data_IF_829741614029
#
_entry.id   IF_829741614029
#
_cell.length_a   1.000
_cell.length_b   1.000
_cell.length_c   1.000
_cell.angle_alpha   90.00
_cell.angle_beta   90.00
_cell.angle_gamma   90.00
#
_symmetry.space_group_name_H-M   'P 1'
#
loop_
_entity.id
_entity.type
_entity.pdbx_description
1 polymer ?
#
# COMPACT_ATOMS: atom_id res chain seq x y z
N UNK A 1 -9.06 -22.20 -9.37
CA UNK A 1 -9.94 -21.94 -9.71
C UNK A 1 -10.89 -21.41 -8.28
N UNK A 2 -10.88 -20.33 -8.03
CA UNK A 2 -11.60 -19.93 -6.71
C UNK A 2 -11.32 -18.53 -6.79
N UNK A 3 -12.78 -17.54 -6.98
CA UNK A 3 -12.46 -15.99 -7.04
C UNK A 3 -11.89 -15.80 -5.61
N UNK A 4 -10.27 -15.07 -5.68
CA UNK A 4 -10.22 -14.15 -4.02
C UNK A 4 -10.97 -12.65 -4.27
N UNK A 5 -11.80 -12.97 -3.12
CA UNK A 5 -12.14 -11.79 -2.42
C UNK A 5 -11.10 -10.41 -2.56
N UNK A 6 -11.86 -9.49 -2.86
CA UNK A 6 -10.86 -8.19 -3.20
C UNK A 6 -11.40 -7.78 -1.79
N UNK A 7 -10.25 -7.39 -1.08
CA UNK A 7 -10.69 -6.60 0.54
C UNK A 7 -10.16 -4.71 0.16
N UNK A 8 -11.00 -4.13 0.87
CA UNK A 8 -9.95 -2.86 1.26
C UNK A 8 -9.77 -2.74 2.67
N UNK A 9 -8.76 -2.40 2.85
CA UNK A 9 -7.58 -2.57 3.93
C UNK A 9 -7.04 -1.34 4.17
N UNK A 10 -6.93 -0.85 5.75
CA UNK A 10 -6.78 0.59 6.24
C UNK A 10 -5.12 -0.65 6.32
N UNK A 11 -3.64 0.31 6.32
CA UNK A 11 -2.82 0.46 6.62
C UNK A 11 -2.26 1.65 7.32
N UNK A 12 -1.49 1.57 8.46
CA UNK A 12 -1.27 2.85 9.10
C UNK A 12 0.12 2.71 9.64
N UNK A 13 1.06 3.93 9.24
CA UNK A 13 2.26 3.87 9.94
C UNK A 13 2.45 4.73 11.06
N UNK A 14 3.70 5.06 11.89
CA UNK A 14 4.12 6.02 12.84
C UNK A 14 5.67 5.95 12.54
N UNK A 15 6.03 6.47 12.15
CA UNK A 15 7.87 6.82 11.94
C UNK A 15 8.04 8.25 12.89
N UNK A 16 9.02 7.97 13.95
CA UNK A 16 9.03 8.49 14.66
C UNK A 16 10.79 8.84 14.74
N UNK A 17 11.28 9.70 15.27
CA UNK A 17 13.05 9.93 15.35
C UNK A 17 13.21 10.07 16.02
N UNK A 18 13.55 8.77 17.06
CA UNK A 18 14.07 8.29 18.23
C UNK A 18 15.72 8.31 18.63
N UNK A 19 16.54 7.83 17.93
CA UNK A 19 17.68 7.35 18.08
C UNK A 19 17.84 5.91 18.13
N UNK A 20 16.39 4.89 18.37
CA UNK A 20 16.41 4.12 18.40
C UNK A 20 15.78 3.37 17.35
N UNK A 21 16.63 2.16 17.10
CA UNK A 21 15.25 1.23 15.71
C UNK A 21 14.96 0.21 16.72
N UNK A 22 13.46 0.70 17.01
CA UNK A 22 12.37 0.01 17.63
C UNK A 22 11.59 -0.23 16.73
N UNK A 23 11.24 -1.13 16.13
CA UNK A 23 10.07 -1.80 14.85
C UNK A 23 8.95 -2.56 15.83
N UNK A 24 7.62 -2.38 15.33
CA UNK A 24 6.58 -3.30 16.19
C UNK A 24 5.63 -2.80 14.73
N UNK A 25 5.30 -4.40 14.13
CA UNK A 25 4.14 -4.26 13.37
C UNK A 25 3.24 -5.02 13.91
N UNK A 26 1.85 -4.92 13.46
CA UNK A 26 0.67 -6.20 13.26
C UNK A 26 -0.04 -5.73 11.86
N UNK A 27 -0.19 -6.80 11.95
CA UNK A 27 -1.04 -7.35 10.69
C UNK A 27 -0.27 -7.31 8.92
N UNK A 28 0.89 -7.29 9.56
CA UNK A 28 2.04 -7.25 8.12
C UNK A 28 3.06 -8.35 8.44
N UNK A 29 3.47 -8.92 7.79
CA UNK A 29 4.85 -10.12 7.60
C UNK A 29 6.33 -8.93 7.99
N UNK A 30 6.83 -9.24 9.20
CA UNK A 30 8.08 -8.32 9.37
C UNK A 30 8.97 -7.92 8.61
N UNK A 31 9.27 -8.70 7.96
CA UNK A 31 10.07 -9.43 6.59
C UNK A 31 9.46 -8.26 5.44
N UNK A 32 8.68 -8.31 5.26
CA UNK A 32 7.65 -7.28 4.13
C UNK A 32 8.09 -6.12 4.72
N UNK A 33 7.87 -5.48 5.53
CA UNK A 33 8.06 -4.18 6.06
C UNK A 33 9.38 -3.80 6.29
N UNK A 34 10.41 -4.52 6.51
CA UNK A 34 11.92 -4.31 6.76
C UNK A 34 12.52 -4.34 4.82
N UNK A 35 11.58 -4.93 4.19
CA UNK A 35 11.76 -4.51 2.44
C UNK A 35 11.57 -3.56 2.00
N UNK A 36 10.24 -3.04 2.11
CA UNK A 36 9.58 -2.30 2.20
C UNK A 36 10.29 -0.69 2.71
N UNK A 37 10.71 -0.84 4.09
CA UNK A 37 11.40 0.55 4.85
C UNK A 37 12.86 0.32 3.82
N UNK A 38 13.15 -0.91 3.78
CA UNK A 38 14.75 -0.86 3.28
C UNK A 38 14.49 0.13 1.76
N UNK A 39 13.39 -0.23 0.72
CA UNK A 39 13.46 0.17 -0.01
C UNK A 39 13.22 1.97 -0.50
N UNK A 40 12.66 2.56 0.81
CA UNK A 40 12.32 3.56 0.62
C UNK A 40 13.48 4.63 1.00
N UNK A 41 14.10 3.67 2.43
CA UNK A 41 15.46 4.40 2.75
C UNK A 41 16.37 4.82 1.46
N UNK A 42 16.50 3.29 0.49
CA UNK A 42 17.67 3.48 -0.80
C UNK A 42 17.43 4.54 -1.62
N UNK A 43 15.69 4.14 -2.23
CA UNK A 43 15.29 4.80 -3.40
C UNK A 43 14.31 6.10 -3.32
N UNK A 44 13.88 6.20 -1.78
CA UNK A 44 13.74 7.32 -2.43
C UNK A 44 13.96 8.26 -0.93
N UNK A 45 15.33 8.04 -0.51
CA UNK A 45 15.95 8.79 0.38
C UNK A 45 15.52 9.79 1.63
N UNK A 46 14.88 8.13 2.31
CA UNK A 46 14.14 8.59 3.24
C UNK A 46 14.87 7.76 4.86
N UNK A 47 14.98 9.31 5.64
CA UNK A 47 16.01 8.73 7.09
C UNK A 47 15.22 7.43 8.32
N UNK A 48 14.60 6.24 7.38
CA UNK A 48 13.91 5.37 8.40
C UNK A 48 14.91 4.69 9.50
N UNK A 49 16.22 4.68 8.62
CA UNK A 49 16.80 3.32 9.56
C UNK A 49 17.26 3.88 11.18
N UNK A 50 17.13 4.83 11.66
CA UNK A 50 17.18 5.21 12.85
C UNK A 50 15.75 5.67 13.48
N UNK A 51 14.91 5.56 12.50
CA UNK A 51 13.39 5.72 13.57
C UNK A 51 12.97 4.63 14.48
N UNK A 52 12.18 4.99 15.02
CA UNK A 52 11.52 3.70 15.47
C UNK A 52 10.28 3.91 14.85
N UNK A 53 9.91 2.43 14.38
CA UNK A 53 8.55 2.41 13.10
C UNK A 53 7.67 1.73 13.69
N UNK A 54 6.47 1.82 13.62
CA UNK A 54 5.27 1.22 14.03
C UNK A 54 4.26 1.14 12.78
N UNK A 55 4.05 -0.34 12.42
CA UNK A 55 3.01 -0.16 11.71
C UNK A 55 1.77 -0.93 11.69
N UNK A 56 0.88 -0.61 11.30
CA UNK A 56 -0.74 -1.37 11.59
C UNK A 56 -1.80 -1.52 10.63
N UNK A 57 -2.05 -2.96 10.59
CA UNK A 57 -3.07 -2.95 9.83
C UNK A 57 -4.52 -2.79 10.58
N UNK A 58 -5.47 -2.20 10.24
CA UNK A 58 -6.09 -1.57 10.77
C UNK A 58 -7.66 -3.04 11.55
N UNK A 59 -8.43 -3.04 12.38
CA UNK A 59 -9.44 -4.03 12.24
C UNK A 59 -9.31 -5.29 12.21
N UNK A 60 -7.70 -5.87 12.81
CA UNK A 60 -7.09 -7.39 12.71
C UNK A 60 -7.22 -7.74 11.34
N UNK A 61 -7.58 -6.97 9.86
CA UNK A 61 -6.81 -7.42 8.91
C UNK A 61 -5.61 -7.70 8.76
N UNK A 62 -5.32 -8.51 7.66
CA UNK A 62 -3.85 -9.04 7.39
C UNK A 62 -3.27 -8.53 6.35
N UNK A 63 -2.60 -8.16 5.91
CA UNK A 63 -1.45 -7.85 4.59
C UNK A 63 -0.61 -8.64 4.37
N UNK A 64 -1.10 -9.64 3.20
CA UNK A 64 -0.14 -10.93 3.00
C UNK A 64 0.37 -10.66 1.54
N UNK A 65 0.03 -10.34 0.67
CA UNK A 65 0.31 -10.47 -0.82
C UNK A 65 1.26 -9.19 -0.92
N UNK A 66 1.31 -9.31 -2.37
CA UNK A 66 2.45 -8.24 -2.76
C UNK A 66 1.41 -7.09 -3.01
N UNK A 67 0.09 -6.88 -3.39
CA UNK A 67 -0.90 -5.66 -3.76
C UNK A 67 -0.67 -5.01 -2.99
N UNK A 68 -0.88 -4.77 -1.60
CA UNK A 68 -0.69 -3.71 -0.33
C UNK A 68 0.72 -3.18 -0.34
N UNK A 69 1.71 -3.36 -1.14
CA UNK A 69 3.17 -2.87 -0.83
C UNK A 69 3.49 -1.39 -1.08
N UNK A 70 2.55 -0.93 -2.19
CA UNK A 70 2.21 0.61 -2.36
C UNK A 70 1.50 0.82 -1.61
N UNK A 71 1.08 0.51 -0.85
CA UNK A 71 0.22 1.57 0.63
C UNK A 71 0.52 1.15 1.87
N UNK A 72 1.63 0.24 2.09
CA UNK A 72 2.51 0.33 3.06
C UNK A 72 3.91 0.85 2.81
N UNK A 73 3.94 1.21 1.61
CA UNK A 73 5.02 2.26 1.19
C UNK A 73 4.53 3.75 1.63
N UNK A 74 3.40 3.99 1.37
CA UNK A 74 2.82 5.08 1.54
C UNK A 74 2.59 5.75 2.66
N UNK A 75 1.74 4.88 3.52
CA UNK A 75 1.94 4.85 4.75
C UNK A 75 3.13 5.27 5.67
N UNK A 76 4.00 4.99 4.95
CA UNK A 76 5.40 5.02 5.79
C UNK A 76 6.53 6.50 5.39
N UNK A 77 5.35 7.11 4.19
CA UNK A 77 6.29 8.43 3.90
C UNK A 77 5.56 9.85 4.77
N UNK A 78 5.50 9.30 5.74
CA UNK A 78 5.29 10.67 7.02
C UNK A 78 4.36 11.91 6.15
N UNK A 79 3.78 11.79 5.30
CA UNK A 79 2.50 12.44 4.53
C UNK A 79 1.18 12.21 4.70
N UNK A 80 0.23 13.23 4.78
CA UNK A 80 -1.13 12.95 4.65
C UNK A 80 -1.61 12.89 3.36
N UNK A 81 -2.76 11.48 3.44
CA UNK A 81 -3.10 11.66 2.35
C UNK A 81 -4.76 11.91 2.09
N UNK A 82 -5.15 12.54 1.19
CA UNK A 82 -6.53 12.92 0.85
C UNK A 82 -7.30 11.48 1.49
N UNK A 83 -8.87 11.92 1.70
CA UNK A 83 -9.69 10.50 2.13
C UNK A 83 -10.34 10.13 0.83
N UNK A 84 -10.57 8.90 0.67
CA UNK A 84 -11.08 8.07 -0.27
C UNK A 84 -9.62 7.98 -1.39
N UNK A 85 -8.63 7.60 -1.37
CA UNK A 85 -7.79 7.25 -1.82
C UNK A 85 -6.98 5.93 -1.78
N UNK A 86 -7.14 4.93 -2.58
CA UNK A 86 -6.53 3.77 -2.19
C UNK A 86 -4.86 3.61 -3.08
N UNK A 87 -4.11 2.40 -2.61
CA UNK A 87 -2.98 1.89 -3.87
C UNK A 87 -2.87 1.10 -3.51
N UNK A 88 -2.74 0.41 -5.18
CA UNK A 88 -2.44 -1.08 -5.26
C UNK A 88 -1.41 -1.25 -6.21
N UNK A 89 -0.09 -2.15 -5.43
CA UNK A 89 0.61 -2.83 -6.65
C UNK A 89 2.14 -3.11 -5.89
N UNK A 90 2.51 -3.63 -6.64
CA UNK A 90 3.93 -4.69 -5.63
C UNK A 90 5.30 -3.51 -5.70
N UNK A 91 5.84 -3.24 -4.84
CA UNK A 91 6.77 -2.52 -4.51
C UNK A 91 8.55 -3.36 -4.67
N UNK A 92 9.11 -3.35 -5.97
CA UNK A 92 10.14 -3.80 -6.56
C UNK A 92 11.60 -3.24 -5.16
N UNK A 93 12.61 -3.87 -5.77
CA UNK A 93 13.62 -3.56 -4.76
C UNK A 93 14.64 -2.09 -5.41
N UNK A 94 14.24 -2.16 -6.55
CA UNK A 94 14.71 -0.85 -7.55
C UNK A 94 14.09 0.18 -7.24
N UNK A 95 12.66 0.39 -6.12
CA UNK A 95 11.67 1.58 -6.08
C UNK A 95 10.67 1.04 -7.58
N UNK A 96 10.88 0.41 -8.04
CA UNK A 96 9.66 0.06 -9.29
C UNK A 96 8.68 -0.37 -8.82
N UNK A 97 6.99 0.44 -9.20
CA UNK A 97 6.08 0.12 -8.81
C UNK A 97 5.90 -1.59 -10.09
N UNK A 98 5.47 -2.32 -9.51
CA UNK A 98 5.18 -3.79 -10.43
C UNK A 98 3.37 -3.77 -10.06
N UNK A 99 3.29 -4.38 -11.61
CA UNK A 99 1.40 -4.76 -11.72
C UNK A 99 1.82 -6.02 -10.41
N UNK A 100 0.43 -6.22 -9.98
CA UNK A 100 0.06 -7.26 -9.29
C UNK A 100 -1.27 -7.88 -10.63
N UNK A 101 -0.87 -9.15 -10.03
CA UNK A 101 -2.10 -10.15 -11.16
C UNK A 101 -3.66 -10.23 -10.61
N UNK A 102 -4.30 -9.59 -11.49
CA UNK A 102 -6.03 -9.44 -11.33
C UNK A 102 -6.52 -11.16 -10.32
N UNK A 103 -6.96 -11.23 -8.98
CA UNK A 103 -7.20 -12.48 -9.02
C UNK A 103 -8.59 -12.66 -8.78
N UNK A 104 -9.68 -11.71 -9.58
CA UNK A 104 -10.76 -11.83 -9.81
C UNK A 104 -11.31 -9.91 -10.23
N UNK A 105 -12.90 -10.13 -9.80
CA UNK A 105 -13.21 -8.85 -9.89
C UNK A 105 -12.85 -7.34 -9.47
N UNK A 106 -11.81 -6.85 -9.38
CA UNK A 106 -11.05 -5.43 -8.89
C UNK A 106 -11.68 -4.73 -9.67
N UNK A 107 -12.72 -4.23 -10.98
CA UNK A 107 -13.12 -3.41 -11.42
C UNK A 107 -13.85 -2.63 -10.62
N UNK A 108 -14.72 -3.51 -9.55
CA UNK A 108 -15.74 -3.11 -9.50
C UNK A 108 -15.75 -2.43 -7.66
N UNK A 109 -14.44 -2.27 -7.19
CA UNK A 109 -14.87 -2.04 -5.97
C UNK A 109 -14.30 -0.64 -5.16
N UNK A 110 -14.09 0.44 -6.14
CA UNK A 110 -13.01 1.67 -5.88
C UNK A 110 -14.55 2.10 -5.32
N UNK A 111 -15.70 1.99 -5.97
CA UNK A 111 -17.27 2.88 -5.70
C UNK A 111 -18.02 2.61 -4.41
N UNK A 112 -17.69 1.05 -4.54
CA UNK A 112 -18.75 0.43 -3.03
C UNK A 112 -17.96 1.11 -1.65
N UNK A 113 -16.73 1.27 -1.63
CA UNK A 113 -16.23 1.69 -0.15
C UNK A 113 -15.92 3.18 -0.05
N UNK A 114 -16.57 4.46 -1.00
CA UNK A 114 -16.42 5.78 -1.29
C UNK A 114 -14.70 5.87 -1.54
N UNK A 115 -14.19 5.00 -2.10
CA UNK A 115 -12.48 5.27 -2.91
C UNK A 115 -12.91 6.07 -3.86
N UNK A 116 -12.53 7.62 -4.18
CA UNK A 116 -12.86 8.18 -4.83
C UNK A 116 -11.43 8.12 -5.83
N UNK A 117 -10.05 7.52 -5.63
CA UNK A 117 -8.88 7.38 -6.47
C UNK A 117 -8.23 6.21 -6.25
N UNK A 118 -7.44 5.56 -7.69
CA UNK A 118 -6.92 4.61 -6.92
C UNK A 118 -5.37 4.73 -7.21
N UNK A 119 -3.85 4.30 -6.54
CA UNK A 119 -2.93 4.81 -7.43
C UNK A 119 -2.73 3.21 -7.59
N UNK A 120 -1.95 3.28 -8.77
CA UNK A 120 -2.23 1.40 -9.30
C UNK A 120 -0.28 1.90 -10.19
N UNK A 121 0.80 0.76 -10.03
CA UNK A 121 1.58 0.71 -11.28
C UNK A 121 1.08 0.86 -12.69
N UNK A 122 1.75 1.54 -13.55
CA UNK A 122 1.32 2.01 -14.68
C UNK A 122 1.57 0.77 -15.82
N UNK A 123 0.94 0.52 -16.42
CA UNK A 123 1.11 0.01 -17.54
C UNK A 123 0.56 1.26 -18.95
N UNK A 124 1.17 1.45 -19.89
CA UNK A 124 0.80 2.45 -20.76
C UNK A 124 -1.05 2.54 -20.86
N UNK A 125 -1.33 3.83 -20.58
CA UNK A 125 -2.52 4.10 -20.55
C UNK A 125 -3.48 3.56 -19.71
N UNK A 126 -3.62 4.28 -18.47
CA UNK A 126 -5.23 4.25 -18.07
C UNK A 126 -5.12 5.74 -16.37
N UNK A 127 -4.95 6.44 -16.79
CA UNK A 127 -5.16 7.63 -15.72
C UNK A 127 -6.67 7.58 -15.00
N UNK A 128 -7.15 7.38 -13.71
CA UNK A 128 -8.66 7.85 -13.31
C UNK A 128 -9.45 6.60 -13.85
N UNK A 129 -10.02 5.63 -12.92
CA UNK A 129 -11.32 5.56 -12.96
C UNK A 129 -12.53 6.35 -12.25
N UNK A 130 -12.80 7.25 -12.83
CA UNK A 130 -13.57 8.26 -12.30
C UNK A 130 -15.04 7.09 -12.19
N UNK A 131 -15.62 7.49 -10.54
CA UNK A 131 -16.59 6.96 -10.19
C UNK A 131 -17.88 7.01 -11.28
N UNK A 132 -18.01 5.91 -12.19
CA UNK A 132 -19.59 6.32 -13.29
C UNK A 132 -18.91 5.91 -14.51
N UNK A 133 -17.74 4.99 -14.68
CA UNK A 133 -16.94 4.42 -15.99
C UNK A 133 -17.62 3.24 -16.63
N UNK A 134 -19.02 3.01 -15.77
CA UNK A 134 -19.56 1.57 -16.14
C UNK A 134 -20.39 2.01 -17.24
N UNK A 135 -20.10 1.83 -18.55
CA UNK A 135 -21.17 1.83 -19.50
C UNK A 135 -22.24 0.13 -19.08
N UNK A 136 -23.29 0.49 -19.91
CA UNK A 136 -24.42 -0.29 -20.00
C UNK A 136 -24.10 -2.20 -19.88
#
# INVERSE_FOLDING_TARGET
MGGSRAFLIEVQALCIMTGSTTKQVNGVLPNKADMIIAVLNKQADLNLRLNGIYINVANGAKLFDTAGDVALAAASLNVPFPRGVAFIGEVGLGGDLRIVPKNGEEGSYPVQFGVQKVYCSRTSHQTIVEPGSYGP
#
